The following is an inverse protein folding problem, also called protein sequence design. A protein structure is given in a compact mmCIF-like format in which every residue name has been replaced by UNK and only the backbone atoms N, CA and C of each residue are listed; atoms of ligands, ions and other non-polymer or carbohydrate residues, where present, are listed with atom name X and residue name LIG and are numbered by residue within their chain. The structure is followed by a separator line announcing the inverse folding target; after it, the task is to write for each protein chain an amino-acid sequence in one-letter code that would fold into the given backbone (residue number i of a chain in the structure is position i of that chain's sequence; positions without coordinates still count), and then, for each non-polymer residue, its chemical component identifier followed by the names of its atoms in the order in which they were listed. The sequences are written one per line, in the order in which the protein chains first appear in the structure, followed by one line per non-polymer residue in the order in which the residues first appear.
data_IF_738545347639
#
_entry.id   IF_738545347639
#
_cell.length_a   1.000
_cell.length_b   1.000
_cell.length_c   1.000
_cell.angle_alpha   90.00
_cell.angle_beta   90.00
_cell.angle_gamma   90.00
#
_symmetry.space_group_name_H-M   'P 1'
#
loop_
_entity.id
_entity.type
_entity.pdbx_description
1 polymer ?
#
# COMPACT_ATOMS: atom_id res chain seq x y z
N UNK A 1 -21.84 23.43 9.90
CA UNK A 1 -20.62 22.33 10.23
C UNK A 1 -20.46 20.70 10.90
N UNK A 2 -22.15 20.54 11.32
CA UNK A 2 -22.04 19.33 11.16
C UNK A 2 -22.06 18.38 9.98
N UNK A 3 -22.79 19.12 9.07
CA UNK A 3 -23.13 18.19 7.72
C UNK A 3 -22.21 18.04 7.15
N UNK A 4 -21.13 18.89 7.22
CA UNK A 4 -19.79 18.70 6.88
C UNK A 4 -18.67 17.73 7.12
N UNK A 5 -19.06 17.50 8.30
CA UNK A 5 -18.34 16.29 9.10
C UNK A 5 -18.96 15.00 9.02
N UNK A 6 -20.13 14.99 8.29
CA UNK A 6 -20.98 13.90 8.28
C UNK A 6 -20.71 13.30 6.79
N UNK A 7 -20.81 13.61 5.79
CA UNK A 7 -19.93 13.61 4.37
C UNK A 7 -19.16 12.31 4.56
N UNK A 8 -19.56 11.10 4.06
CA UNK A 8 -18.53 10.07 4.13
C UNK A 8 -16.83 10.32 3.01
N UNK A 9 -17.47 11.13 2.06
CA UNK A 9 -16.20 11.53 1.66
C UNK A 9 -15.46 12.51 1.92
N UNK A 10 -15.88 13.25 2.61
CA UNK A 10 -14.57 14.44 3.69
C UNK A 10 -14.01 13.20 4.99
N UNK A 11 -14.87 12.55 5.15
CA UNK A 11 -13.85 11.34 6.76
C UNK A 11 -13.22 10.29 6.15
N UNK A 12 -13.15 9.91 4.73
CA UNK A 12 -12.71 8.36 3.84
C UNK A 12 -11.65 8.92 3.10
N UNK A 13 -11.66 9.99 2.58
CA UNK A 13 -10.76 10.38 1.83
C UNK A 13 -9.81 11.80 2.00
N UNK A 14 -10.58 12.89 2.03
CA UNK A 14 -9.95 14.49 2.53
C UNK A 14 -9.25 14.39 3.71
N UNK A 15 -9.74 13.64 4.60
CA UNK A 15 -9.16 13.49 6.12
C UNK A 15 -7.86 12.71 5.99
N UNK A 16 -8.08 11.64 5.40
CA UNK A 16 -6.64 10.60 5.49
C UNK A 16 -5.46 11.28 4.70
N UNK A 17 -6.16 12.01 3.50
CA UNK A 17 -4.65 12.82 2.58
C UNK A 17 -4.08 13.32 3.41
N UNK A 18 -4.92 14.84 3.95
CA UNK A 18 -4.31 16.11 4.76
C UNK A 18 -3.73 15.41 6.41
N UNK A 19 -4.35 14.55 6.64
CA UNK A 19 -4.02 14.03 7.59
C UNK A 19 -2.72 13.22 7.89
N UNK A 20 -2.97 12.71 6.15
CA UNK A 20 -0.73 12.36 5.95
C UNK A 20 0.02 13.50 5.69
N UNK A 21 -0.53 14.04 5.57
CA UNK A 21 0.55 15.49 4.70
C UNK A 21 0.86 15.88 5.98
N UNK A 22 -0.41 16.33 7.55
CA UNK A 22 0.54 17.24 8.36
C UNK A 22 1.19 16.11 9.22
N UNK A 23 0.73 14.53 9.26
CA UNK A 23 1.46 13.95 10.41
C UNK A 23 2.93 13.63 9.61
N UNK A 24 3.30 13.51 8.52
CA UNK A 24 4.03 13.42 7.54
C UNK A 24 5.18 14.95 8.05
N UNK A 25 4.94 16.66 7.84
CA UNK A 25 5.11 17.13 7.69
C UNK A 25 5.89 17.59 9.59
N UNK A 26 4.32 17.24 10.59
CA UNK A 26 4.66 17.28 12.13
C UNK A 26 5.88 16.42 12.33
N UNK A 27 5.79 14.96 12.15
CA UNK A 27 7.13 14.30 12.63
C UNK A 27 7.99 14.69 11.94
N UNK A 28 8.33 14.64 11.06
CA UNK A 28 9.73 15.35 9.76
C UNK A 28 10.20 16.03 10.97
N UNK A 29 9.43 17.77 11.18
CA UNK A 29 10.10 18.60 11.72
C UNK A 29 10.42 18.59 13.08
N UNK A 30 9.57 17.82 13.95
CA UNK A 30 9.71 17.18 15.67
C UNK A 30 11.22 16.19 15.71
N UNK A 31 10.76 15.54 14.47
CA UNK A 31 11.89 14.40 14.44
C UNK A 31 13.21 15.07 14.51
N UNK A 32 14.14 14.23 15.38
CA UNK A 32 15.86 14.31 14.66
C UNK A 32 15.99 14.43 13.54
N UNK A 33 17.49 14.40 12.46
CA UNK A 33 17.22 14.19 11.05
C UNK A 33 16.93 12.83 11.03
N UNK A 34 17.54 11.94 11.40
CA UNK A 34 17.11 10.31 11.13
C UNK A 34 16.15 9.67 11.58
N UNK A 35 15.56 9.58 13.03
CA UNK A 35 14.42 9.59 13.41
C UNK A 35 13.14 9.73 13.09
N UNK A 36 13.14 11.41 12.64
CA UNK A 36 12.18 11.91 11.77
C UNK A 36 11.73 11.42 10.90
N UNK A 37 12.99 11.36 9.73
CA UNK A 37 13.17 10.49 8.67
C UNK A 37 11.89 9.14 8.52
N UNK A 38 12.58 8.52 9.77
CA UNK A 38 11.95 7.38 9.78
C UNK A 38 10.65 7.11 10.15
N UNK A 39 10.41 7.71 11.25
CA UNK A 39 9.08 7.73 12.08
C UNK A 39 8.18 8.67 10.74
N UNK A 40 8.18 9.22 10.02
CA UNK A 40 7.87 10.09 9.11
C UNK A 40 6.69 8.86 8.63
N UNK A 41 7.44 8.02 7.92
CA UNK A 41 7.06 6.85 7.38
C UNK A 41 5.56 6.06 7.84
N UNK A 42 5.72 6.46 9.39
CA UNK A 42 4.35 5.82 10.06
C UNK A 42 3.09 6.55 10.02
N UNK A 43 3.09 7.92 9.05
CA UNK A 43 1.86 8.57 8.69
C UNK A 43 1.01 8.10 8.12
N UNK A 44 1.39 6.89 6.96
CA UNK A 44 0.68 6.47 6.33
C UNK A 44 -0.57 5.46 6.70
N UNK A 45 0.28 4.39 7.67
CA UNK A 45 -0.20 3.59 8.54
C UNK A 45 -1.18 4.15 9.69
N UNK A 46 -0.59 5.53 10.19
CA UNK A 46 -1.73 5.87 11.04
C UNK A 46 -3.03 6.80 11.06
N UNK A 47 -2.36 7.02 9.36
CA UNK A 47 -4.30 7.79 8.62
C UNK A 47 -4.99 6.41 8.27
N UNK A 48 -4.48 5.70 7.73
CA UNK A 48 -5.22 4.25 7.60
C UNK A 48 -5.91 3.48 8.28
N UNK A 49 -4.99 3.24 9.65
CA UNK A 49 -5.42 2.71 10.79
C UNK A 49 -6.80 3.94 11.52
N UNK A 50 -6.51 5.08 11.28
CA UNK A 50 -7.49 6.33 11.26
C UNK A 50 -8.64 5.70 10.69
N UNK A 51 -8.33 5.37 9.16
CA UNK A 51 -9.85 5.04 8.07
C UNK A 51 -10.70 3.94 8.67
N UNK A 52 -9.74 2.92 8.86
CA UNK A 52 -10.25 1.65 9.22
C UNK A 52 -10.98 1.81 10.46
N UNK A 53 -10.79 2.45 11.64
CA UNK A 53 -11.30 2.87 12.92
C UNK A 53 -12.45 3.58 12.41
N UNK A 54 -12.97 4.28 10.96
CA UNK A 54 -14.02 5.02 10.85
C UNK A 54 -15.21 3.89 10.61
N UNK A 55 -14.37 3.08 9.54
CA UNK A 55 -15.45 1.94 8.87
C UNK A 55 -15.71 1.20 9.45
N UNK A 56 -14.73 -0.02 10.45
CA UNK A 56 -15.30 -1.01 11.08
C UNK A 56 -15.59 -0.49 12.79
N UNK A 57 -15.51 0.55 12.49
CA UNK A 57 -15.95 1.08 14.53
C UNK A 57 -14.55 0.69 15.33
N UNK A 58 -14.15 1.05 16.71
CA UNK A 58 -13.62 0.23 17.56
C UNK A 58 -13.78 -1.56 17.82
N UNK A 59 -12.36 -1.41 17.58
CA UNK A 59 -12.52 -3.34 18.00
C UNK A 59 -12.81 -3.77 19.54
N UNK A 60 -13.65 -4.44 19.51
CA UNK A 60 -13.79 -5.41 20.96
C UNK A 60 -12.15 -5.83 21.50
N UNK A 61 -12.55 -5.71 22.68
CA UNK A 61 -10.55 -6.28 23.36
C UNK A 61 -11.50 -7.57 24.49
N UNK A 62 -10.95 -8.43 24.05
CA UNK A 62 -9.69 -9.22 23.44
C UNK A 62 -10.12 -9.00 21.68
N UNK A 63 -9.31 -8.50 20.33
CA UNK A 63 -9.56 -8.97 19.31
C UNK A 63 -10.40 -10.06 18.78
N UNK A 64 -11.42 -10.26 18.20
CA UNK A 64 -12.07 -11.33 17.90
C UNK A 64 -10.93 -11.87 15.97
N UNK A 65 -11.06 -12.99 15.85
CA UNK A 65 -10.22 -13.55 15.08
C UNK A 65 -11.47 -13.29 13.86
N UNK A 66 -11.82 -12.35 12.92
CA UNK A 66 -12.23 -12.45 12.08
C UNK A 66 -12.52 -10.40 11.13
N UNK A 67 -12.84 -10.51 10.31
CA UNK A 67 -12.81 -8.71 9.56
C UNK A 67 -12.59 -7.47 10.31
N UNK A 68 -13.14 -7.36 11.32
CA UNK A 68 -12.93 -6.95 12.45
C UNK A 68 -11.40 -6.48 13.26
N UNK A 69 -10.43 -7.70 13.00
CA UNK A 69 -9.07 -7.99 13.01
C UNK A 69 -8.22 -7.06 12.52
N UNK A 70 -8.69 -6.00 11.62
CA UNK A 70 -8.34 -5.21 10.24
C UNK A 70 -7.28 -4.09 11.33
N UNK A 71 -8.43 -3.62 11.88
CA UNK A 71 -7.64 -2.38 12.91
C UNK A 71 -6.57 -2.88 13.56
N UNK A 72 -6.83 -3.99 14.05
CA UNK A 72 -5.68 -4.45 15.19
C UNK A 72 -4.03 -4.82 14.51
N UNK A 73 -4.72 -5.62 13.32
CA UNK A 73 -3.65 -5.97 12.36
C UNK A 73 -2.65 -4.78 11.57
N UNK A 74 -3.62 -4.15 11.13
CA UNK A 74 -2.72 -2.21 10.64
C UNK A 74 -2.22 -2.13 12.10
N UNK A 75 -2.70 -1.79 12.94
CA UNK A 75 -1.61 -1.23 14.32
C UNK A 75 -0.73 -2.01 14.48
N UNK A 76 -0.68 -3.22 14.64
CA UNK A 76 0.27 -4.37 14.97
C UNK A 76 1.71 -4.19 13.74
N UNK A 77 1.32 -4.00 12.47
CA UNK A 77 2.00 -4.24 11.43
C UNK A 77 3.01 -2.59 11.44
N UNK A 78 1.81 -1.61 11.97
CA UNK A 78 2.70 -0.30 11.81
C UNK A 78 3.71 -0.14 12.80
N UNK A 79 3.44 -0.66 14.01
CA UNK A 79 4.42 -0.87 15.05
C UNK A 79 5.34 -1.72 14.85
N UNK A 80 5.60 -2.57 14.19
CA UNK A 80 6.01 -3.90 13.80
C UNK A 80 7.43 -3.00 12.92
N UNK A 81 6.69 -1.64 11.97
CA UNK A 81 7.43 -1.18 10.73
C UNK A 81 8.08 -0.31 11.69
N UNK A 82 7.83 0.42 12.44
CA UNK A 82 8.36 1.13 13.35
C UNK A 82 9.24 1.15 14.08
N UNK A 83 9.78 -0.07 14.44
CA UNK A 83 10.24 -0.57 15.04
C UNK A 83 11.74 -0.97 14.06
N UNK A 84 11.12 -1.72 13.18
CA UNK A 84 12.09 -2.08 11.94
C UNK A 84 13.17 -0.60 11.12
N UNK A 85 11.82 0.20 11.38
CA UNK A 85 12.59 1.58 10.58
C UNK A 85 13.59 2.02 11.64
N UNK A 86 13.29 2.11 13.16
CA UNK A 86 14.25 2.37 13.81
C UNK A 86 15.38 1.76 14.31
N UNK A 87 15.31 0.38 14.34
CA UNK A 87 16.05 -0.52 15.03
C UNK A 87 17.45 -0.87 13.58
N UNK A 88 16.95 -1.19 12.83
CA UNK A 88 17.46 -1.46 11.67
C UNK A 88 18.52 -0.84 10.36
N UNK A 89 19.86 -0.82 10.68
CA UNK A 89 20.52 0.19 9.62
C UNK A 89 20.67 -1.06 8.39
N UNK A 90 20.09 -1.08 7.44
CA UNK A 90 19.80 -2.26 6.57
C UNK A 90 21.57 -2.55 5.46
N UNK A 91 22.21 -1.73 5.95
CA UNK A 91 23.68 -2.16 5.20
C UNK A 91 24.23 -3.07 5.09
N UNK A 92 24.05 -4.16 5.99
CA UNK A 92 24.57 -5.48 6.61
C UNK A 92 23.38 -6.37 5.25
N UNK A 93 24.46 -7.15 5.06
CA UNK A 93 23.57 -8.63 4.18
C UNK A 93 22.82 -9.55 5.49
N UNK A 94 23.15 -9.59 6.69
CA UNK A 94 22.44 -10.16 7.64
C UNK A 94 21.26 -9.21 8.61
N UNK A 95 21.38 -7.74 8.22
CA UNK A 95 20.64 -7.19 8.25
C UNK A 95 19.21 -6.78 7.65
N UNK A 96 19.56 -7.39 6.34
CA UNK A 96 18.38 -7.57 4.87
C UNK A 96 17.55 -8.67 4.99
N UNK A 97 18.97 -10.16 5.75
CA UNK A 97 18.08 -11.12 6.12
C UNK A 97 16.97 -11.33 7.15
N UNK A 98 17.05 -10.57 8.24
CA UNK A 98 16.36 -10.15 9.12
C UNK A 98 15.38 -9.48 8.98
N UNK A 99 15.85 -8.35 8.02
CA UNK A 99 14.10 -7.48 7.77
C UNK A 99 13.45 -8.27 7.15
N UNK A 100 13.62 -9.19 5.54
CA UNK A 100 13.16 -9.49 5.29
C UNK A 100 12.06 -10.70 5.75
N UNK A 101 12.88 -11.56 6.71
CA UNK A 101 12.02 -12.40 7.24
C UNK A 101 11.20 -11.74 8.58
N UNK A 102 11.69 -10.67 9.04
CA UNK A 102 10.58 -10.23 10.29
C UNK A 102 9.36 -9.68 8.98
N UNK A 103 9.77 -9.04 8.33
CA UNK A 103 8.35 -8.67 7.45
C UNK A 103 7.47 -10.07 6.91
N UNK A 104 8.18 -10.91 5.71
CA UNK A 104 7.54 -12.26 5.93
C UNK A 104 6.67 -12.80 7.30
N UNK A 105 7.16 -12.74 8.02
CA UNK A 105 6.52 -13.11 9.57
C UNK A 105 5.48 -12.34 9.84
N UNK A 106 5.76 -11.43 9.68
CA UNK A 106 4.15 -9.96 9.72
C UNK A 106 3.21 -10.46 8.99
N UNK A 107 3.49 -10.57 7.99
CA UNK A 107 2.43 -10.81 6.68
C UNK A 107 1.67 -11.89 7.47
N UNK A 108 2.26 -13.25 7.30
CA UNK A 108 1.77 -14.36 8.04
C UNK A 108 0.96 -14.64 9.25
N UNK A 109 1.63 -13.35 10.13
CA UNK A 109 1.04 -13.12 11.75
C UNK A 109 -0.39 -12.77 11.04
N UNK A 110 -0.49 -11.40 10.26
CA UNK A 110 -1.83 -10.73 10.36
C UNK A 110 -2.84 -11.41 9.03
N UNK A 111 -2.50 -12.22 8.49
CA UNK A 111 -2.97 -13.34 7.69
C UNK A 111 -3.89 -14.24 8.41
N UNK A 112 -2.91 -15.09 9.29
CA UNK A 112 -3.15 -16.53 10.39
C UNK A 112 -4.49 -15.24 11.52
N UNK A 113 -4.33 -14.03 11.81
CA UNK A 113 -5.13 -13.62 12.76
C UNK A 113 -6.53 -13.11 12.06
N UNK A 114 -6.32 -12.88 10.83
CA UNK A 114 -7.54 -12.35 10.51
C UNK A 114 -8.85 -13.30 9.92
N UNK A 115 -7.78 -14.63 9.70
CA UNK A 115 -8.54 -15.63 9.25
C UNK A 115 -8.92 -17.17 10.41
N UNK A 116 -8.32 -17.38 11.45
CA UNK A 116 -8.33 -17.93 12.33
C UNK A 116 -7.25 -19.13 11.51
N UNK A 117 -6.90 -19.15 10.52
CA UNK A 117 -5.87 -20.23 10.08
C UNK A 117 -5.49 -19.76 8.49
N UNK A 118 -4.77 -20.60 8.09
CA UNK A 118 -4.38 -20.76 6.54
C UNK A 118 -5.16 -21.29 5.75
N UNK A 119 -5.33 -20.93 4.61
CA UNK A 119 -6.24 -21.20 3.83
C UNK A 119 -5.61 -21.83 2.26
N UNK A 120 -5.70 -21.99 1.06
CA UNK A 120 -5.05 -21.86 0.05
C UNK A 120 -5.41 -20.23 -0.91
N UNK A 121 -5.99 -19.73 -0.14
CA UNK A 121 -6.60 -18.62 -0.70
C UNK A 121 -5.25 -17.23 -0.71
N UNK A 122 -5.13 -17.80 1.15
CA UNK A 122 -3.98 -16.94 1.80
C UNK A 122 -2.47 -17.32 1.67
N UNK A 123 -2.71 -18.43 0.74
CA UNK A 123 -1.16 -18.64 0.69
C UNK A 123 -0.56 -18.16 -0.74
N UNK A 124 -1.89 -18.16 -1.83
CA UNK A 124 -1.60 -17.15 -2.60
C UNK A 124 -1.48 -15.62 -2.96
N UNK A 125 -2.05 -15.53 -1.80
CA UNK A 125 -1.72 -13.87 -1.54
C UNK A 125 -0.31 -13.74 -1.03
N UNK A 126 -0.19 -14.45 0.30
CA UNK A 126 1.19 -14.31 0.84
C UNK A 126 2.24 -14.26 -0.40
N UNK A 127 1.78 -15.42 -1.31
CA UNK A 127 2.73 -15.56 -2.82
C UNK A 127 2.80 -14.03 -3.06
N UNK A 128 2.14 -13.95 -3.56
CA UNK A 128 1.63 -12.67 -4.41
C UNK A 128 2.08 -11.15 -3.42
N UNK A 129 1.69 -11.05 -2.46
CA UNK A 129 2.19 -10.08 -1.67
C UNK A 129 3.86 -10.35 -1.38
N UNK A 130 4.53 -11.47 -1.01
CA UNK A 130 5.85 -11.59 -0.71
C UNK A 130 6.47 -10.98 -2.11
N UNK A 131 6.41 -11.06 -3.47
CA UNK A 131 6.53 -10.61 -5.05
C UNK A 131 6.56 -9.12 -4.53
N UNK A 132 5.30 -8.79 -4.71
CA UNK A 132 5.27 -7.04 -3.88
C UNK A 132 6.00 -6.00 -3.50
N UNK A 133 6.14 -6.83 -2.16
CA UNK A 133 7.00 -6.14 -1.13
C UNK A 133 8.36 -6.47 -1.69
N UNK A 134 8.42 -7.77 -2.19
CA UNK A 134 10.30 -7.77 -3.11
C UNK A 134 10.33 -6.27 -4.03
N UNK A 135 9.59 -6.29 -4.66
CA UNK A 135 9.83 -5.61 -5.63
C UNK A 135 9.77 -3.52 -5.09
N UNK A 136 8.83 -3.55 -4.32
CA UNK A 136 9.01 -2.33 -3.01
C UNK A 136 10.09 -2.43 -2.52
N UNK A 137 10.29 -3.21 -1.47
CA UNK A 137 11.82 -3.13 -1.54
C UNK A 137 13.15 -2.48 -2.16
N UNK A 138 13.07 -3.18 -3.30
CA UNK A 138 13.88 -3.30 -4.36
C UNK A 138 14.01 -2.05 -4.73
N UNK A 139 12.95 -1.22 -4.82
CA UNK A 139 12.61 0.01 -5.55
C UNK A 139 13.21 1.11 -4.31
N UNK A 140 12.77 0.75 -2.86
CA UNK A 140 12.93 1.46 -1.93
C UNK A 140 14.35 2.25 -1.55
N UNK A 141 15.05 0.55 -1.75
CA UNK A 141 16.31 0.82 -1.19
C UNK A 141 17.55 1.27 -2.39
N UNK A 142 16.84 1.25 -3.26
CA UNK A 142 18.04 1.61 -4.44
C UNK A 142 18.45 3.38 -4.20
N UNK A 143 19.43 3.72 -2.94
CA UNK A 143 19.90 4.85 -3.64
C UNK A 143 20.68 4.36 -4.61
N UNK A 144 20.48 5.25 -5.64
CA UNK A 144 21.25 4.88 -7.10
C UNK A 144 22.78 5.19 -6.91
N UNK A 145 24.14 4.85 -6.76
CA UNK A 145 24.97 5.33 -7.72
C UNK A 145 25.04 6.67 -7.76
N UNK A 146 25.58 7.74 -7.46
CA UNK A 146 26.34 9.11 -7.40
C UNK A 146 26.45 9.20 -9.04
N UNK A 147 25.33 9.82 -9.96
CA UNK A 147 25.61 10.11 -11.69
C UNK A 147 24.86 9.75 -12.27
N UNK A 148 23.64 8.96 -12.10
CA UNK A 148 22.31 8.33 -12.93
C UNK A 148 22.09 9.23 -13.09
N UNK A 149 20.54 9.91 -14.15
CA UNK A 149 19.51 10.58 -14.11
C UNK A 149 18.34 9.71 -13.53
N UNK A 150 18.06 8.76 -12.87
CA UNK A 150 17.07 8.09 -11.89
C UNK A 150 17.55 8.52 -10.83
N UNK A 151 18.16 9.22 -10.49
CA UNK A 151 18.58 9.35 -8.57
C UNK A 151 17.48 9.49 -8.11
N UNK A 152 17.14 8.92 -6.96
CA UNK A 152 16.34 9.15 -5.72
C UNK A 152 14.51 9.19 -5.96
N UNK A 153 14.54 8.34 -7.31
CA UNK A 153 12.96 8.41 -8.02
C UNK A 153 12.28 7.27 -7.08
N UNK A 154 13.17 6.23 -6.77
CA UNK A 154 12.52 5.16 -6.26
C UNK A 154 11.64 4.63 -5.08
N UNK A 155 11.49 6.01 -4.08
CA UNK A 155 11.10 6.01 -3.47
C UNK A 155 9.29 6.83 -3.73
N UNK A 156 9.70 7.66 -4.57
CA UNK A 156 8.26 8.02 -5.00
C UNK A 156 7.41 7.14 -6.05
N UNK A 157 8.20 6.03 -6.56
CA UNK A 157 7.39 4.94 -7.34
C UNK A 157 6.57 4.08 -6.33
N UNK A 158 7.35 3.82 -5.36
CA UNK A 158 6.58 2.82 -4.77
C UNK A 158 5.70 3.36 -3.69
N UNK A 159 5.88 4.81 -3.48
CA UNK A 159 4.37 5.07 -2.98
C UNK A 159 3.34 5.47 -3.98
N UNK A 160 3.77 6.26 -5.37
CA UNK A 160 2.54 6.16 -6.48
C UNK A 160 2.07 4.41 -6.79
N UNK A 161 3.03 3.47 -6.72
CA UNK A 161 2.41 2.15 -6.91
C UNK A 161 1.33 1.62 -6.16
N UNK A 162 1.58 1.76 -4.73
CA UNK A 162 0.61 1.41 -3.60
C UNK A 162 -0.63 2.49 -3.57
N UNK A 163 -0.30 3.82 -3.86
CA UNK A 163 -1.63 4.73 -4.64
C UNK A 163 -2.77 3.69 -5.62
N UNK A 164 -1.94 3.35 -6.57
CA UNK A 164 -2.60 3.18 -7.50
C UNK A 164 -2.94 1.73 -7.32
N UNK A 165 -2.43 0.64 -6.42
CA UNK A 165 -2.68 -0.40 -6.32
C UNK A 165 -4.19 -0.27 -5.33
N UNK A 166 -4.12 0.44 -4.58
CA UNK A 166 -5.49 0.79 -3.78
C UNK A 166 -6.51 1.14 -4.26
N UNK A 167 -6.45 2.28 -5.36
CA UNK A 167 -7.44 2.98 -6.32
C UNK A 167 -7.92 1.27 -7.08
N UNK A 168 -7.08 1.06 -7.15
CA UNK A 168 -7.62 -0.38 -8.15
C UNK A 168 -8.42 -1.54 -6.98
N UNK A 169 -8.02 -1.80 -6.08
CA UNK A 169 -9.08 -2.70 -5.11
C UNK A 169 -10.05 -2.05 -4.95
N UNK A 170 -10.09 -0.61 -4.97
CA UNK A 170 -11.23 0.63 -4.45
C UNK A 170 -12.10 0.43 -5.37
N UNK A 171 -11.71 0.26 -7.02
CA UNK A 171 -12.58 -0.06 -8.03
C UNK A 171 -13.47 -1.32 -7.98
N UNK A 172 -11.91 -2.29 -7.94
CA UNK A 172 -12.89 -3.75 -7.81
C UNK A 172 -14.19 -3.98 -6.95
N UNK A 173 -13.89 -3.30 -5.31
CA UNK A 173 -14.53 -3.21 -4.61
C UNK A 173 -15.94 -2.49 -4.91
N UNK A 174 -15.94 -1.41 -5.55
CA UNK A 174 -16.74 -0.62 -5.89
C UNK A 174 -17.89 -0.91 -6.79
N UNK A 175 -17.04 -1.95 -8.13
CA UNK A 175 -17.93 -2.31 -9.14
C UNK A 175 -18.78 -3.73 -8.77
N UNK A 176 -17.99 -4.22 -7.52
CA UNK A 176 -18.47 -5.83 -6.69
C UNK A 176 -19.76 -4.86 -5.63
N UNK A 177 -20.21 -4.02 -5.38
CA UNK A 177 -20.83 -3.68 -4.72
C UNK A 177 -20.80 -3.87 -3.01
N UNK A 178 -19.06 -3.58 -2.83
CA UNK A 178 -18.92 -3.99 -1.60
C UNK A 178 -18.38 -2.71 -0.67
N UNK A 179 -19.22 -2.15 -0.09
CA UNK A 179 -18.89 -0.93 0.30
C UNK A 179 -18.06 -0.79 1.03
N UNK A 180 -17.91 -1.84 2.30
CA UNK A 180 -16.96 -1.27 3.47
C UNK A 180 -15.58 -1.71 2.83
N UNK A 181 -15.12 -2.41 1.65
CA UNK A 181 -13.97 -2.63 1.11
C UNK A 181 -13.46 -1.63 0.37
N UNK A 182 -14.26 -0.98 -0.81
CA UNK A 182 -14.31 0.09 -1.42
C UNK A 182 -13.74 1.00 -0.54
N UNK A 183 -14.49 1.72 0.58
CA UNK A 183 -14.12 2.77 1.69
C UNK A 183 -12.76 2.53 1.71
N UNK A 184 -12.35 1.33 2.99
CA UNK A 184 -11.01 1.53 3.16
C UNK A 184 -10.09 1.22 1.83
N UNK A 185 -9.98 0.64 1.30
CA UNK A 185 -9.08 0.84 -0.31
C UNK A 185 -9.06 2.46 -0.57
N UNK A 186 -10.03 3.29 -0.99
CA UNK A 186 -10.01 4.52 -1.56
C UNK A 186 -9.39 5.15 0.14
N UNK A 187 -9.69 4.99 1.02
CA UNK A 187 -8.89 5.37 2.55
C UNK A 187 -7.39 5.43 2.56
N UNK A 188 -6.80 4.30 2.10
CA UNK A 188 -5.51 3.35 2.15
C UNK A 188 -4.89 4.41 0.86
N UNK A 189 -5.10 4.96 -0.50
CA UNK A 189 -5.47 5.00 -1.55
C UNK A 189 -4.89 6.97 -1.10
N UNK A 190 -5.88 7.66 -0.68
CA UNK A 190 -6.26 8.55 0.05
C UNK A 190 -4.34 8.80 0.99
N UNK A 191 -4.61 8.19 2.03
CA UNK A 191 -3.14 7.71 3.22
C UNK A 191 -2.14 7.91 2.31
N UNK A 192 -1.77 7.27 1.46
CA UNK A 192 -0.59 6.85 0.76
C UNK A 192 -0.13 8.04 -0.45
N UNK A 193 -1.77 8.60 -0.90
CA UNK A 193 -1.34 9.73 -2.06
C UNK A 193 -0.86 11.53 -0.91
N UNK A 194 -1.38 11.52 0.28
CA UNK A 194 -0.87 11.95 1.15
C UNK A 194 0.60 12.06 1.16
N UNK A 195 1.12 11.14 1.29
CA UNK A 195 3.09 10.91 1.58
C UNK A 195 3.48 11.17 0.30
N UNK A 196 2.88 10.59 -1.10
CA UNK A 196 3.11 10.78 -2.69
C UNK A 196 3.79 12.39 -2.57
N UNK A 197 2.36 12.87 -2.02
CA UNK A 197 2.44 14.45 -2.62
C UNK A 197 3.53 15.01 -1.64
N UNK A 198 3.59 14.57 -0.78
CA UNK A 198 4.79 14.87 0.16
C UNK A 198 6.29 14.91 -0.34
N UNK A 199 6.66 13.93 -0.75
CA UNK A 199 7.56 13.52 -1.50
C UNK A 199 7.89 13.94 -3.37
N UNK A 200 6.76 14.69 -3.68
CA UNK A 200 6.76 15.15 -5.47
C UNK A 200 7.39 16.68 -4.86
N UNK A 201 8.16 17.24 -6.43
CA UNK A 201 8.36 16.87 -7.36
C UNK A 201 10.12 15.77 -6.90
N UNK A 202 10.22 16.11 -5.99
CA UNK A 202 11.80 15.05 -5.63
C UNK A 202 11.60 14.45 -4.79
N UNK A 203 12.11 13.43 -4.55
CA UNK A 203 12.12 12.85 -2.85
C UNK A 203 12.82 12.83 -1.81
N UNK A 204 12.15 13.41 -0.75
CA UNK A 204 12.53 14.19 0.54
C UNK A 204 12.47 12.92 1.94
N UNK A 205 11.73 11.65 1.73
CA UNK A 205 11.85 10.80 2.37
C UNK A 205 11.96 9.41 1.58
N UNK A 206 12.25 8.62 2.71
CA UNK A 206 12.76 7.27 1.84
C UNK A 206 11.38 6.58 1.85
N UNK A 207 10.50 5.33 1.16
CA UNK A 207 9.96 4.69 1.21
C UNK A 207 10.03 3.33 2.89
N UNK A 208 9.68 3.93 3.93
CA UNK A 208 10.29 2.77 4.97
C UNK A 208 9.66 1.77 4.75
N UNK A 209 9.60 0.98 5.91
CA UNK A 209 9.20 -0.08 6.34
C UNK A 209 7.75 -0.01 6.86
N UNK A 210 7.60 0.88 7.92
CA UNK A 210 6.25 1.26 8.10
C UNK A 210 5.12 1.60 6.90
N UNK A 211 5.35 1.76 6.02
CA UNK A 211 4.89 2.31 4.92
C UNK A 211 4.49 0.71 4.13
N UNK A 212 5.50 0.13 4.24
CA UNK A 212 5.44 -0.87 3.60
C UNK A 212 4.34 -2.25 4.39
N UNK A 213 4.81 -2.16 5.56
CA UNK A 213 3.61 -2.98 6.18
C UNK A 213 2.35 -2.52 6.54
N UNK A 214 2.39 -1.52 7.33
CA UNK A 214 1.00 -0.67 7.45
C UNK A 214 0.23 -0.76 6.31
N UNK A 215 0.85 0.08 5.35
CA UNK A 215 0.13 0.36 3.85
C UNK A 215 0.26 -0.82 2.58
N UNK A 216 1.47 -1.79 2.65
CA UNK A 216 1.25 -2.51 2.20
C UNK A 216 -0.04 -4.35 2.44
N UNK A 217 0.49 -4.58 3.76
CA UNK A 217 -0.29 -5.02 4.30
C UNK A 217 -1.77 -5.02 4.66
N UNK A 218 -2.11 -3.61 4.90
CA UNK A 218 -3.71 -3.36 4.58
C UNK A 218 -4.06 -3.73 3.00
N UNK A 219 -3.34 -3.62 2.20
CA UNK A 219 -3.58 -3.70 0.96
C UNK A 219 -3.96 -4.66 0.41
N UNK A 220 -3.22 -6.01 1.40
CA UNK A 220 -3.13 -7.05 1.69
C UNK A 220 -4.41 -7.57 2.19
N UNK A 221 -4.94 -7.13 3.10
CA UNK A 221 -5.63 -7.58 3.91
C UNK A 221 -7.40 -7.04 3.07
N UNK A 222 -7.54 -6.28 2.42
CA UNK A 222 -8.13 -5.71 1.74
C UNK A 222 -8.51 -6.50 0.95
N UNK A 223 -7.12 -7.13 0.06
CA UNK A 223 -7.25 -8.01 -1.66
C UNK A 223 -7.84 -9.18 -0.71
N UNK A 224 -7.66 -9.68 0.64
CA UNK A 224 -7.86 -10.85 1.01
C UNK A 224 -9.36 -11.37 1.45
N UNK A 225 -9.89 -9.83 2.00
CA UNK A 225 -11.03 -10.02 2.16
C UNK A 225 -12.45 -9.80 1.02
N UNK A 226 -12.25 -8.98 0.29
CA UNK A 226 -12.58 -9.09 -1.19
C UNK A 226 -12.96 -10.50 -1.89
N UNK A 227 -11.47 -11.58 -2.00
CA UNK A 227 -12.06 -12.89 -2.03
C UNK A 227 -12.61 -13.77 -0.90
N UNK A 228 -12.56 -13.41 0.39
CA UNK A 228 -13.18 -14.20 0.90
C UNK A 228 -14.94 -14.08 0.63
N UNK A 229 -14.89 -12.54 0.42
CA UNK A 229 -16.81 -12.24 -0.32
C UNK A 229 -16.97 -12.32 -1.22
N UNK A 230 -16.14 -12.49 -2.41
CA UNK A 230 -16.24 -12.76 -3.75
C UNK A 230 -15.32 -13.49 -4.54
N UNK A 231 -15.06 -14.78 -4.11
CA UNK A 231 -13.96 -15.42 -4.62
C UNK A 231 -13.95 -15.49 -6.14
N UNK A 232 -14.50 -15.36 -7.26
CA UNK A 232 -14.80 -14.90 -8.84
C UNK A 232 -14.16 -13.71 -9.00
N UNK A 233 -13.40 -12.57 -7.93
CA UNK A 233 -12.10 -11.66 -7.99
C UNK A 233 -10.97 -12.29 -7.94
N UNK A 234 -10.67 -13.18 -7.86
CA UNK A 234 -9.54 -13.20 -8.22
C UNK A 234 -8.77 -13.35 -8.91
N UNK A 235 -9.06 -13.53 -9.90
CA UNK A 235 -8.26 -13.15 -11.49
C UNK A 235 -8.22 -11.48 -11.39
N UNK A 236 -9.05 -10.63 -11.24
CA UNK A 236 -9.01 -9.32 -11.21
C UNK A 236 -7.83 -8.76 -10.18
N UNK A 237 -7.86 -9.12 -8.93
CA UNK A 237 -6.68 -9.36 -7.86
C UNK A 237 -5.44 -9.08 -8.53
N UNK A 238 -5.28 -10.83 -8.86
CA UNK A 238 -3.74 -11.31 -9.46
C UNK A 238 -3.43 -10.31 -10.47
N UNK A 239 -4.69 -9.39 -11.63
CA UNK A 239 -4.11 -8.93 -12.73
C UNK A 239 -3.67 -7.53 -12.11
N UNK A 240 -4.32 -6.78 -11.11
CA UNK A 240 -3.82 -5.66 -10.41
C UNK A 240 -2.50 -6.11 -9.45
N UNK A 241 -2.09 -6.99 -8.91
CA UNK A 241 -1.15 -7.44 -8.56
C UNK A 241 0.14 -7.01 -9.44
N UNK A 242 0.04 -7.01 -11.41
CA UNK A 242 1.02 -7.01 -12.21
C UNK A 242 1.34 -5.15 -12.16
N UNK A 243 0.33 -4.16 -11.36
CA UNK A 243 1.21 -2.91 -10.99
C UNK A 243 2.42 -3.03 -10.76
N UNK A 244 3.20 -3.59 -9.48
CA UNK A 244 3.90 -4.10 -9.50
C UNK A 244 4.95 -4.31 -9.83
N UNK A 245 4.99 -4.85 -11.07
CA UNK A 245 5.94 -4.88 -11.95
C UNK A 245 6.06 -3.70 -12.90
N UNK A 246 5.85 -2.77 -12.72
CA UNK A 246 6.22 -1.33 -13.96
C UNK A 246 7.52 -1.03 -13.69
N UNK A 247 8.00 -1.20 -12.34
CA UNK A 247 9.84 -0.79 -12.22
C UNK A 247 10.57 -1.53 -13.67
N UNK A 248 9.94 -2.95 -13.24
CA UNK A 248 11.21 -3.90 -13.91
C UNK A 248 10.25 -3.54 -15.39
N UNK A 249 9.33 -3.38 -15.87
CA UNK A 249 9.08 -3.29 -17.28
C UNK A 249 9.39 -1.43 -17.71
N UNK A 250 9.87 -0.41 -17.15
CA UNK A 250 10.42 0.60 -17.66
C UNK A 250 11.95 0.39 -17.70
N UNK A 251 12.39 -0.85 -17.19
CA UNK A 251 13.73 -1.07 -17.38
C UNK A 251 14.26 -1.49 -18.38
N UNK A 252 13.11 -2.00 -19.14
CA UNK A 252 13.32 -2.91 -20.47
C UNK A 252 12.83 -1.83 -21.36
N UNK A 253 12.41 -0.90 -21.29
CA UNK A 253 12.01 -0.18 -22.41
C UNK A 253 13.13 0.41 -23.44
N UNK A 254 12.54 0.38 -24.91
CA UNK A 254 13.61 0.62 -25.97
C UNK A 254 14.14 2.23 -25.56
N UNK A 255 15.47 2.90 -25.87
CA UNK A 255 15.86 4.02 -25.36
C UNK A 255 14.91 5.17 -26.32
N UNK A 256 14.13 4.78 -27.11
CA UNK A 256 13.34 5.84 -28.06
C UNK A 256 12.45 6.55 -26.66
N UNK A 257 11.75 5.59 -25.78
CA UNK A 257 11.29 6.09 -24.55
C UNK A 257 11.89 7.34 -23.18
N UNK A 258 13.33 7.05 -23.47
CA UNK A 258 14.08 7.68 -22.40
C UNK A 258 13.35 9.36 -22.65
N UNK A 259 13.58 9.91 -23.72
CA UNK A 259 13.15 11.41 -23.73
C UNK A 259 11.35 11.68 -22.64
N UNK A 260 10.59 10.85 -22.70
CA UNK A 260 9.24 10.65 -22.21
C UNK A 260 9.71 10.47 -20.60
N UNK A 261 10.39 9.51 -20.10
CA UNK A 261 10.75 9.54 -18.89
C UNK A 261 11.59 10.59 -17.86
N UNK A 262 12.19 11.06 -18.69
CA UNK A 262 13.45 12.43 -18.61
C UNK A 262 12.03 13.48 -18.32
N UNK A 263 11.19 13.86 -18.96
CA UNK A 263 10.20 14.97 -18.77
C UNK A 263 9.13 14.88 -17.74
N UNK A 264 8.71 13.48 -17.46
CA UNK A 264 7.70 13.11 -16.40
C UNK A 264 7.38 11.76 -16.07
N UNK A 265 8.45 11.42 -14.96
CA UNK A 265 8.60 9.80 -14.62
C UNK A 265 6.99 9.54 -13.78
N UNK A 266 6.71 10.22 -12.97
CA UNK A 266 5.80 9.68 -12.72
C UNK A 266 4.55 9.34 -13.19
N UNK A 267 4.01 10.56 -14.63
CA UNK A 267 3.24 10.58 -15.50
C UNK A 267 3.69 9.26 -16.45
N UNK A 268 4.74 8.41 -16.71
CA UNK A 268 4.98 7.62 -17.57
C UNK A 268 4.37 6.49 -16.80
N UNK A 269 4.38 6.31 -15.38
CA UNK A 269 4.27 5.06 -14.59
C UNK A 269 2.64 5.00 -14.42
N UNK A 270 1.71 6.16 -14.56
CA UNK A 270 0.27 6.35 -14.46
C UNK A 270 -0.25 5.89 -15.82
N UNK A 271 0.26 5.82 -16.81
CA UNK A 271 -0.05 6.02 -18.55
C UNK A 271 0.56 3.78 -18.32
N UNK A 272 1.56 3.74 -17.61
CA UNK A 272 1.89 2.34 -17.57
C UNK A 272 0.83 1.12 -16.59
N UNK A 273 0.63 2.10 -15.44
CA UNK A 273 -0.55 1.31 -14.62
C UNK A 273 -1.86 1.61 -14.91
N UNK A 274 -1.99 1.98 -16.35
CA UNK A 274 -4.06 2.33 -16.84
C UNK A 274 -3.58 0.80 -17.20
N UNK A 275 -2.82 -0.09 -17.81
CA UNK A 275 -2.93 -1.35 -18.16
C UNK A 275 -3.27 -1.98 -17.49
N UNK A 276 -2.75 -2.68 -16.59
CA UNK A 276 -3.19 -3.58 -15.53
C UNK A 276 -4.63 -2.96 -15.02
N UNK A 277 -4.51 -1.64 -14.69
CA UNK A 277 -6.31 -1.37 -13.73
C UNK A 277 -6.94 -1.57 -15.01
N UNK A 278 -7.13 -1.36 -16.29
CA UNK A 278 -8.54 -1.44 -17.38
C UNK A 278 -8.40 -2.98 -17.25
N UNK A 279 -7.03 -3.87 -17.25
CA UNK A 279 -7.32 -5.36 -17.51
C UNK A 279 -8.02 -6.24 -16.02
N UNK A 280 -7.90 -5.01 -15.35
CA UNK A 280 -8.42 -5.57 -13.62
C UNK A 280 -9.80 -5.14 -13.60
N UNK A 281 -10.14 -4.01 -14.61
CA UNK A 281 -11.20 -3.55 -14.28
C UNK A 281 -12.62 -4.73 -15.26
N UNK A 282 -12.09 -4.73 -16.19
CA UNK A 282 -12.60 -5.97 -17.51
C UNK A 282 -12.81 -7.14 -16.79
N UNK A 283 -12.07 -7.85 -15.93
CA UNK A 283 -12.12 -9.18 -15.33
C UNK A 283 -13.12 -8.85 -14.13
N UNK A 284 -13.13 -7.62 -13.35
CA UNK A 284 -14.20 -7.83 -12.36
C UNK A 284 -15.71 -7.70 -12.94
N UNK A 285 -15.69 -7.03 -13.93
CA UNK A 285 -17.27 -7.24 -14.81
C UNK A 285 -16.98 -8.44 -15.18
N UNK A 286 -16.85 -9.05 -16.19
CA UNK A 286 -16.52 -10.41 -16.81
C UNK A 286 -17.03 -11.53 -15.07
N UNK A 287 -16.55 -11.57 -14.23
CA UNK A 287 -16.72 -12.18 -12.75
C UNK A 287 -17.84 -11.77 -12.13
N UNK A 288 -18.25 -10.86 -12.28
CA UNK A 288 -19.79 -10.61 -11.42
C UNK A 288 -20.98 -10.68 -12.43
N UNK A 289 -20.56 -10.98 -14.16
CA UNK A 289 -21.66 -11.43 -15.07
C UNK A 289 -21.71 -13.15 -14.41
N UNK A 290 -20.49 -13.83 -14.69
CA UNK A 290 -20.41 -14.97 -13.87
C UNK A 290 -21.14 -15.96 -13.42
N UNK A 291 -21.10 -14.76 -12.10
CA UNK A 291 -21.93 -15.09 -10.85
C UNK A 291 -23.88 -14.85 -10.68
N UNK A 292 -23.90 -13.84 -11.79
CA UNK A 292 -25.44 -13.55 -12.02
C UNK A 292 -26.36 -15.01 -12.90
N UNK A 293 -25.28 -15.51 -13.66
CA UNK A 293 -25.94 -16.86 -14.39
C UNK A 293 -25.98 -17.90 -13.48
#
# INVERSE_FOLDING_TARGET
MADILNNSFILLFVLPFFGTILLTGLIWRLGRKDSGIALANASVGASFAWVTALVLGTPAFPPAFNSSAILSATVALLIIGIILDLCLTAETKFGRLIETGAIILSAIGAVAWMQGGIDVWSILILIGWGVTIFNLQRMGTRATPAGGPTRGYGSNWASLLLVLASVGLGFIAWISDIIVDRDLAFGLAASSLGFYVWNWPQPRLFFGRSILLAGGGGMLMIALRLLEQAPPLAPAIILLGFIFFIDSALRNLPPRFDTILKFSPSLTIIVLAAIPLLLTTIATVIAIEIQID
#
